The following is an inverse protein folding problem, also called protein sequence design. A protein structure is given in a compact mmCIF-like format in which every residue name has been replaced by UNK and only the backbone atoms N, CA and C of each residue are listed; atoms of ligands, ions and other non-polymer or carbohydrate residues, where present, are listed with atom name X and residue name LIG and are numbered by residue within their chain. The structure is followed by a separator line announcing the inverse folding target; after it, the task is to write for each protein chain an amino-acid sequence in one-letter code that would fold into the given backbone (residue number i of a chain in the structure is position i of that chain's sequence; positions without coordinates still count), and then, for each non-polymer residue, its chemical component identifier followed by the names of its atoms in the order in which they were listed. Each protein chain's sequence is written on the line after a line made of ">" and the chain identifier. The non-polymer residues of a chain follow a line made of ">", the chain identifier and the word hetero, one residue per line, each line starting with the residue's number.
data_IF_979639543080
#
_entry.id   IF_979639543080
#
_cell.length_a   1.000
_cell.length_b   1.000
_cell.length_c   1.000
_cell.angle_alpha   90.00
_cell.angle_beta   90.00
_cell.angle_gamma   90.00
#
_symmetry.space_group_name_H-M   'P 1'
#
loop_
_entity.id
_entity.type
_entity.pdbx_description
1 polymer ?
#
# COMPACT_ATOMS: atom_id res chain seq x y z
N UNK A 1 -4.51 17.38 18.01
CA UNK A 1 -3.82 15.93 18.33
C UNK A 1 -2.58 15.69 17.11
N UNK A 2 -1.38 15.69 17.34
CA UNK A 2 0.00 15.11 16.81
C UNK A 2 -0.47 13.47 16.93
N UNK A 3 -0.95 13.06 15.94
CA UNK A 3 -0.39 11.31 16.18
C UNK A 3 1.36 10.99 16.42
N UNK A 4 1.17 10.47 17.73
CA UNK A 4 2.27 10.02 17.83
C UNK A 4 2.61 8.75 18.03
N UNK A 5 2.55 8.31 16.58
CA UNK A 5 2.68 6.97 16.30
C UNK A 5 4.14 7.44 16.09
N UNK A 6 5.22 6.48 17.23
CA UNK A 6 6.46 5.92 16.73
C UNK A 6 6.94 5.39 16.16
N UNK A 7 8.05 5.65 15.19
CA UNK A 7 8.19 5.06 14.08
C UNK A 7 9.08 3.65 14.60
N UNK A 8 9.60 3.58 15.48
CA UNK A 8 9.76 2.16 16.02
C UNK A 8 8.39 1.24 15.56
N UNK A 9 7.36 1.59 16.22
CA UNK A 9 6.17 0.93 16.24
C UNK A 9 5.50 0.62 14.94
N UNK A 10 5.66 1.23 14.07
CA UNK A 10 5.02 1.84 12.42
C UNK A 10 5.84 0.11 11.98
N UNK A 11 7.30 0.22 11.97
CA UNK A 11 8.36 -0.46 11.58
C UNK A 11 7.96 -1.84 11.66
N UNK A 12 7.63 -1.88 13.41
CA UNK A 12 7.27 -3.53 13.43
C UNK A 12 6.27 -3.85 13.26
N UNK A 13 4.96 -2.87 12.85
CA UNK A 13 3.44 -3.22 12.16
C UNK A 13 3.75 -3.45 10.83
N UNK A 14 4.63 -2.64 10.24
CA UNK A 14 4.82 -2.71 8.84
C UNK A 14 5.89 -4.34 8.50
N UNK A 15 6.28 -4.86 9.07
CA UNK A 15 7.02 -5.85 8.74
C UNK A 15 6.18 -7.48 9.52
N UNK A 16 5.16 -7.00 10.30
CA UNK A 16 4.43 -8.04 10.56
C UNK A 16 3.07 -7.84 9.82
N UNK A 17 2.55 -6.84 9.36
CA UNK A 17 1.10 -6.82 8.52
C UNK A 17 1.77 -6.26 7.33
N UNK A 18 2.22 -6.95 5.94
CA UNK A 18 2.24 -6.41 4.71
C UNK A 18 1.08 -5.91 4.01
N UNK A 19 0.09 -6.46 4.43
CA UNK A 19 -1.41 -5.62 3.81
C UNK A 19 -1.91 -4.20 3.90
N UNK A 20 -1.30 -4.22 5.77
CA UNK A 20 -2.06 -3.48 6.43
C UNK A 20 -1.16 -2.02 5.85
N UNK A 21 0.60 -2.42 5.80
CA UNK A 21 1.69 -1.57 5.14
C UNK A 21 1.07 -0.87 3.81
N UNK A 22 1.09 -1.85 2.90
CA UNK A 22 0.60 -1.56 1.39
C UNK A 22 -0.91 -0.26 1.46
N UNK A 23 -1.67 -0.93 2.50
CA UNK A 23 -2.97 0.26 2.61
C UNK A 23 -2.25 1.35 2.51
N UNK A 24 -1.76 1.70 3.76
CA UNK A 24 -1.05 2.84 4.11
C UNK A 24 -0.50 3.66 3.09
N UNK A 25 0.39 2.69 2.57
CA UNK A 25 1.69 3.76 1.20
C UNK A 25 0.54 4.01 0.66
N UNK A 26 -0.43 3.14 0.19
CA UNK A 26 -1.27 4.10 -0.98
C UNK A 26 -2.19 4.85 -0.73
N UNK A 27 -2.63 4.89 0.77
CA UNK A 27 -3.38 6.15 1.19
C UNK A 27 -3.17 7.40 1.92
N UNK A 28 -1.81 7.33 2.01
CA UNK A 28 -0.93 8.18 2.28
C UNK A 28 -0.03 8.69 1.77
N UNK A 29 0.75 8.18 1.00
CA UNK A 29 1.30 8.35 0.26
C UNK A 29 2.69 7.70 0.49
N UNK A 30 4.21 8.02 -0.25
CA UNK A 30 5.17 7.01 -0.45
C UNK A 30 6.24 7.47 -0.06
N UNK A 31 6.28 9.01 0.31
CA UNK A 31 7.27 9.63 0.75
C UNK A 31 8.75 10.04 -0.10
N UNK A 32 8.31 9.17 -1.09
CA UNK A 32 9.48 9.30 -2.08
C UNK A 32 10.04 8.08 -2.55
N UNK A 33 9.45 6.89 -1.73
CA UNK A 33 9.77 6.01 -1.98
C UNK A 33 9.15 5.02 -3.13
N UNK A 34 9.41 4.26 -3.71
CA UNK A 34 8.79 3.16 -4.74
C UNK A 34 8.18 1.95 -4.18
N UNK A 35 7.17 1.67 -4.36
CA UNK A 35 6.47 0.30 -3.67
C UNK A 35 6.93 -0.92 -4.70
N UNK A 36 7.06 -2.43 -3.77
CA UNK A 36 7.58 -3.16 -3.93
C UNK A 36 6.81 -3.73 -5.24
N UNK A 37 6.93 -4.07 -6.64
CA UNK A 37 5.84 -4.54 -7.39
C UNK A 37 5.37 -6.23 -7.15
N UNK A 38 6.08 -6.73 -6.74
CA UNK A 38 5.84 -8.17 -6.38
C UNK A 38 5.08 -8.36 -5.18
N UNK A 39 5.57 -7.49 -3.95
CA UNK A 39 4.26 -7.23 -2.92
C UNK A 39 3.06 -7.31 -3.19
N UNK A 40 3.03 -6.00 -4.27
CA UNK A 40 1.67 -5.18 -4.78
C UNK A 40 1.10 -6.04 -5.63
N UNK A 41 1.75 -7.01 -6.06
CA UNK A 41 0.86 -8.12 -6.85
C UNK A 41 0.34 -9.32 -6.41
N UNK A 42 0.86 -9.41 -5.54
CA UNK A 42 0.53 -10.43 -4.41
C UNK A 42 -0.96 -10.30 -3.64
N UNK A 43 -0.50 -8.84 -2.98
CA UNK A 43 -1.68 -8.82 -1.95
C UNK A 43 -2.70 -7.74 -2.64
N UNK A 44 -2.46 -7.19 -3.58
CA UNK A 44 -3.42 -6.26 -4.40
C UNK A 44 -5.37 -6.81 -4.27
N UNK A 45 -5.46 -8.34 -4.01
CA UNK A 45 -6.47 -8.71 -4.63
C UNK A 45 -7.37 -8.33 -2.84
N UNK A 46 -6.40 -8.39 -1.85
CA UNK A 46 -6.73 -8.35 -0.27
C UNK A 46 -6.80 -6.88 0.28
N UNK A 47 -6.39 -5.92 -0.82
CA UNK A 47 -6.50 -4.66 -0.41
C UNK A 47 -7.37 -4.15 0.09
N UNK A 48 -7.84 -3.35 1.10
CA UNK A 48 -9.41 -2.49 0.99
C UNK A 48 -8.97 -1.43 1.05
N UNK A 49 -8.56 -0.70 -0.27
CA UNK A 49 -8.36 0.91 -0.68
C UNK A 49 -9.47 1.38 -1.40
N UNK A 50 -9.82 1.88 -1.83
CA UNK A 50 -11.12 2.82 -2.77
C UNK A 50 -10.16 2.16 -4.21
N UNK A 51 -11.58 1.68 -4.37
CA UNK A 51 -11.77 1.24 -6.42
C UNK A 51 -11.28 1.88 -7.18
N UNK A 52 -11.25 3.36 -6.99
CA UNK A 52 -10.41 3.91 -7.97
C UNK A 52 -8.70 3.91 -8.03
N UNK A 53 -7.97 3.78 -7.17
CA UNK A 53 -6.65 3.51 -6.94
C UNK A 53 -6.18 1.84 -7.23
N UNK A 54 -7.53 0.92 -6.58
CA UNK A 54 -7.16 -0.25 -7.08
C UNK A 54 -7.16 -0.42 -8.52
N UNK A 55 -8.12 -0.12 -9.61
CA UNK A 55 -8.43 -0.10 -11.18
C UNK A 55 -6.95 0.47 -11.77
N UNK A 56 -6.34 1.91 -11.01
CA UNK A 56 -5.29 2.59 -11.22
C UNK A 56 -4.28 1.36 -11.14
N UNK A 57 -3.88 0.73 -9.82
CA UNK A 57 -2.80 0.07 -9.75
C UNK A 57 -3.16 -1.56 -10.96
N UNK A 58 -4.45 -1.90 -11.08
CA UNK A 58 -4.38 -2.94 -12.39
C UNK A 58 -4.04 -2.32 -13.36
N UNK A 59 -4.30 -1.65 -13.90
CA UNK A 59 -3.79 -0.80 -15.28
C UNK A 59 -2.28 -0.83 -14.91
N UNK A 60 -1.32 0.00 -13.89
CA UNK A 60 -0.34 -0.32 -14.47
C UNK A 60 0.41 -1.56 -13.97
N UNK A 61 -0.16 -2.68 -13.24
CA UNK A 61 0.23 -3.73 -13.58
C UNK A 61 0.31 -5.26 -14.51
N UNK A 62 -0.86 -4.89 -15.28
CA UNK A 62 -1.48 -5.58 -16.36
C UNK A 62 -1.69 -5.07 -17.33
N UNK A 63 -1.85 -3.24 -18.01
CA UNK A 63 -2.21 -3.28 -18.86
C UNK A 63 -3.48 -2.93 -19.01
N UNK A 64 -4.40 -3.15 -18.08
CA UNK A 64 -6.13 -3.75 -17.75
C UNK A 64 -6.73 -2.62 -18.37
N UNK A 65 -7.49 -2.38 -19.63
CA UNK A 65 -7.79 -1.20 -20.28
C UNK A 65 -9.09 -1.40 -19.28
N UNK A 66 -9.87 0.09 -19.27
CA UNK A 66 -10.83 0.88 -18.14
C UNK A 66 -12.42 -0.15 -18.77
#
# INVERSE_FOLDING_TARGET
>A
MIWDYKETEYKKQAKADPIWHLERLINYGLNGEKINKELLKKYLPQLKIPENRKNFLELLLWNKPF
#
